data_IF_636853826758
#
_entry.id   IF_636853826758
#
_cell.length_a   1.000
_cell.length_b   1.000
_cell.length_c   1.000
_cell.angle_alpha   90.00
_cell.angle_beta   90.00
_cell.angle_gamma   90.00
#
_symmetry.space_group_name_H-M   'P 1'
#
loop_
_entity.id
_entity.type
_entity.pdbx_description
1 polymer ?
#
# COMPACT_ATOMS: atom_id res chain seq x y z
N UNK A 1 -5.11 12.35 8.28
CA UNK A 1 -4.55 11.78 6.89
C UNK A 1 -4.22 13.70 6.82
N UNK A 2 -5.45 14.72 6.87
CA UNK A 2 -4.90 16.07 6.82
C UNK A 2 -3.56 16.36 7.16
N UNK A 3 -3.35 16.61 8.04
CA UNK A 3 -2.01 17.20 8.90
C UNK A 3 -0.92 16.81 8.40
N UNK A 4 -0.61 15.73 7.77
CA UNK A 4 0.45 15.44 7.21
C UNK A 4 0.71 16.07 5.55
N UNK A 5 -0.16 16.82 5.04
CA UNK A 5 0.05 17.45 3.89
C UNK A 5 0.60 18.70 4.29
N UNK A 6 0.57 19.33 5.09
CA UNK A 6 0.71 20.99 5.27
C UNK A 6 2.43 21.32 5.55
N UNK A 7 2.92 19.98 6.12
CA UNK A 7 4.12 19.86 6.38
C UNK A 7 5.10 19.81 5.19
N UNK A 8 4.28 18.66 3.98
CA UNK A 8 5.23 18.19 2.84
C UNK A 8 4.50 18.38 1.60
N UNK A 9 4.69 20.12 1.14
CA UNK A 9 3.76 21.04 0.23
C UNK A 9 4.27 20.16 -1.32
N UNK A 10 5.25 19.77 -1.32
CA UNK A 10 6.39 19.28 -2.54
C UNK A 10 5.65 17.84 -2.89
N UNK A 11 4.86 16.70 -1.62
CA UNK A 11 4.73 15.55 -2.49
C UNK A 11 3.16 15.49 -2.96
N UNK A 12 3.94 14.83 -4.08
CA UNK A 12 2.52 14.89 -5.78
C UNK A 12 2.26 13.25 -5.38
N UNK A 13 2.61 12.76 -4.61
CA UNK A 13 1.83 11.25 -4.53
C UNK A 13 2.68 10.32 -3.35
N UNK A 14 1.63 9.77 -2.85
CA UNK A 14 1.83 8.90 -1.59
C UNK A 14 1.68 8.15 -1.68
N UNK A 15 2.14 6.99 -1.36
CA UNK A 15 2.54 5.27 -1.30
C UNK A 15 1.85 4.79 0.19
N UNK A 16 1.32 3.37 0.14
CA UNK A 16 0.89 2.88 0.98
C UNK A 16 0.99 1.36 0.41
N UNK A 17 1.17 0.49 1.74
CA UNK A 17 0.91 -1.10 1.32
C UNK A 17 0.01 -1.80 2.11
N UNK A 18 -0.67 -2.42 1.86
CA UNK A 18 -1.35 -3.48 2.78
C UNK A 18 -1.41 -5.17 2.68
N UNK A 19 -1.80 -6.17 3.42
CA UNK A 19 -2.30 -7.06 2.85
C UNK A 19 -3.40 -7.15 2.41
N UNK A 20 -3.45 -8.22 1.45
CA UNK A 20 -4.75 -8.73 0.28
C UNK A 20 -5.27 -8.82 0.90
N UNK A 21 -5.58 -9.81 1.88
CA UNK A 21 -6.72 -9.93 2.74
C UNK A 21 -7.30 -8.81 3.65
N UNK A 22 -6.34 -7.84 4.09
CA UNK A 22 -7.20 -7.23 4.61
C UNK A 22 -7.98 -5.90 4.32
N UNK A 23 -9.25 -6.69 4.29
CA UNK A 23 -10.03 -6.10 3.30
C UNK A 23 -11.01 -5.07 3.96
N UNK A 24 -10.52 -4.41 5.40
CA UNK A 24 -11.36 -3.19 6.17
C UNK A 24 -10.61 -2.06 5.55
N UNK A 25 -9.05 -2.53 5.49
CA UNK A 25 -7.72 -1.63 4.90
C UNK A 25 -8.03 -1.39 3.71
N UNK A 26 -8.41 -2.01 2.70
CA UNK A 26 -8.51 -1.61 1.59
C UNK A 26 -9.37 -1.06 1.58
N UNK A 27 -10.93 -1.72 1.87
CA UNK A 27 -12.01 -0.42 1.77
C UNK A 27 -12.14 1.16 2.27
N UNK A 28 -10.58 1.20 3.70
CA UNK A 28 -10.71 2.30 4.01
C UNK A 28 -9.76 3.24 3.14
N UNK A 29 -8.56 2.67 2.65
CA UNK A 29 -7.81 3.48 1.53
C UNK A 29 -8.33 3.62 0.30
N UNK A 30 -9.33 2.84 -0.41
CA UNK A 30 -10.26 2.76 -1.23
C UNK A 30 -11.28 4.17 -1.79
N UNK A 31 -11.95 3.87 -0.27
CA UNK A 31 -13.42 4.26 -0.41
C UNK A 31 -13.68 5.42 -0.07
N UNK A 32 -12.09 5.47 1.31
CA UNK A 32 -12.71 6.23 2.75
C UNK A 32 -11.26 7.45 2.05
N UNK A 33 -10.85 7.01 1.36
CA UNK A 33 -9.25 7.67 1.62
C UNK A 33 -9.10 8.40 0.19
N UNK A 34 -9.89 7.43 -0.74
CA UNK A 34 -9.78 8.02 -1.81
C UNK A 34 -7.77 7.23 -2.90
N UNK A 35 -7.44 6.47 -2.18
CA UNK A 35 -6.35 6.18 -3.07
C UNK A 35 -6.73 5.06 -3.91
N UNK A 36 -5.63 4.49 -5.00
CA UNK A 36 -6.27 3.82 -6.18
C UNK A 36 -4.82 2.27 -5.79
N UNK A 37 -5.82 1.58 -6.03
CA UNK A 37 -4.99 0.21 -6.27
C UNK A 37 -3.91 0.00 -7.48
N UNK A 38 -2.30 -0.05 -7.49
CA UNK A 38 -1.48 0.21 -8.02
C UNK A 38 -0.99 -0.93 -8.62
N UNK A 39 -0.63 -1.85 -7.96
CA UNK A 39 0.24 -2.71 -8.14
C UNK A 39 -0.22 -4.09 -7.13
N UNK A 40 -0.40 -5.04 -7.19
CA UNK A 40 -0.52 -6.51 -6.44
C UNK A 40 0.91 -7.60 -6.43
N UNK A 41 1.28 -7.52 -5.55
CA UNK A 41 2.41 -7.98 -4.96
C UNK A 41 2.01 -9.69 -4.54
N UNK A 42 2.79 -10.82 -5.09
CA UNK A 42 2.57 -11.72 -4.80
C UNK A 42 4.46 -13.17 -5.09
N UNK A 43 4.10 -14.22 -4.59
CA UNK A 43 4.93 -14.96 -5.16
C UNK A 43 5.94 -15.10 -6.64
N UNK A 44 4.49 -14.56 -7.68
CA UNK A 44 4.83 -14.83 -9.28
C UNK A 44 4.90 -13.44 -9.36
N UNK A 45 5.02 -11.86 -8.60
CA UNK A 45 5.33 -11.22 -9.05
C UNK A 45 5.71 -10.47 -7.80
N UNK A 46 6.66 -10.51 -7.15
CA UNK A 46 7.59 -10.13 -5.83
C UNK A 46 7.57 -8.66 -5.89
N UNK A 47 7.82 -7.86 -4.64
CA UNK A 47 7.78 -6.42 -4.45
C UNK A 47 9.74 -6.20 -4.84
N UNK A 48 9.98 -5.38 -5.92
CA UNK A 48 11.77 -5.25 -6.18
C UNK A 48 12.61 -4.80 -4.72
N UNK A 49 11.95 -3.88 -3.88
CA UNK A 49 12.25 -3.39 -2.39
C UNK A 49 11.99 -4.12 -1.56
N UNK A 50 11.19 -5.11 -1.37
CA UNK A 50 10.72 -6.24 -0.60
C UNK A 50 12.15 -7.26 -0.23
N UNK A 51 13.06 -6.50 0.69
CA UNK A 51 13.98 -7.46 1.18
C UNK A 51 13.24 -8.39 2.20
N UNK A 52 13.11 -9.64 1.98
CA UNK A 52 12.39 -10.57 2.68
C UNK A 52 13.51 -10.76 3.75
N UNK A 53 12.23 -10.65 4.55
CA UNK A 53 13.16 -10.79 5.86
C UNK A 53 11.51 -12.18 6.54
N UNK A 54 12.42 -13.05 6.05
CA UNK A 54 12.32 -14.34 6.24
C UNK A 54 11.91 -14.60 7.83
N UNK A 55 10.41 -14.58 8.22
CA UNK A 55 9.36 -15.24 8.94
C UNK A 55 8.18 -14.49 8.70
N UNK A 56 7.52 -14.36 7.86
CA UNK A 56 6.04 -14.51 7.08
C UNK A 56 5.68 -15.84 6.45
N UNK A 57 4.93 -16.34 7.07
CA UNK A 57 4.16 -17.41 5.91
C UNK A 57 3.88 -17.00 4.86
N UNK A 58 4.38 -17.95 3.76
CA UNK A 58 4.18 -17.91 1.83
C UNK A 58 2.93 -16.99 1.43
N UNK A 59 1.80 -17.07 2.64
CA UNK A 59 0.62 -16.60 2.03
C UNK A 59 0.37 -15.34 2.42
N UNK A 60 1.21 -14.87 3.75
CA UNK A 60 0.93 -13.26 4.15
C UNK A 60 2.01 -12.28 3.49
N UNK A 61 2.46 -12.58 2.11
CA UNK A 61 3.25 -12.11 1.50
C UNK A 61 2.62 -11.16 0.63
N UNK A 62 1.14 -11.64 0.11
CA UNK A 62 0.36 -10.54 -0.74
C UNK A 62 -0.11 -9.52 -0.35
N UNK A 63 0.48 -8.39 -1.17
CA UNK A 63 -0.09 -7.30 -0.66
C UNK A 63 -0.10 -6.19 -1.78
N UNK A 64 -1.53 -5.12 -1.27
CA UNK A 64 -1.67 -4.44 -2.68
C UNK A 64 -1.04 -3.00 -2.16
N UNK A 65 -0.53 -2.43 -3.31
CA UNK A 65 0.18 -1.07 -3.11
C UNK A 65 -0.71 0.16 -3.86
N UNK A 66 -0.79 1.19 -3.28
CA UNK A 66 -1.95 1.91 -3.08
C UNK A 66 -1.27 3.01 -3.49
N UNK A 67 -1.74 4.04 -4.45
CA UNK A 67 -1.44 5.46 -4.18
C UNK A 67 -2.65 6.30 -4.30
N UNK A 68 -2.32 7.61 -4.05
CA UNK A 68 -3.15 9.19 -3.73
C UNK A 68 -2.02 10.35 -4.27
N UNK A 69 -2.67 10.52 -5.68
CA UNK A 69 -2.24 11.92 -5.99
C UNK A 69 -2.76 13.15 -4.92
N UNK A 70 -2.25 13.73 -4.58
CA UNK A 70 -2.59 15.08 -3.84
C UNK A 70 -3.15 16.61 -4.33
#
# INVERSE_FOLDING_TARGET
>A
MESNRKNHPKTKVWETTTPYFEKRNIHFYVNKCGFKIVEYFSKYHPDPNFKSNQNFDEEDDEMFKFEKQM
#
